data_IF_277265116517
#
_entry.id   IF_277265116517
#
_cell.length_a   1.000
_cell.length_b   1.000
_cell.length_c   1.000
_cell.angle_alpha   90.00
_cell.angle_beta   90.00
_cell.angle_gamma   90.00
#
_symmetry.space_group_name_H-M   'P 1'
#
loop_
_entity.id
_entity.type
_entity.pdbx_description
1 polymer ?
#
# COMPACT_ATOMS: atom_id res chain seq x y z
N UNK A 1 -21.67 -17.81 5.09
CA UNK A 1 -20.37 -18.60 4.54
C UNK A 1 -19.43 -17.47 4.02
N UNK A 2 -18.71 -17.83 4.81
CA UNK A 2 -17.61 -16.44 4.33
C UNK A 2 -16.51 -17.05 3.48
N UNK A 3 -17.01 -16.18 2.03
CA UNK A 3 -16.03 -16.77 0.98
C UNK A 3 -14.66 -16.11 1.36
N UNK A 4 -13.79 -16.48 1.80
CA UNK A 4 -12.18 -16.36 1.72
C UNK A 4 -12.00 -16.14 0.62
N UNK A 5 -11.30 -14.60 -0.12
CA UNK A 5 -11.02 -14.36 -1.54
C UNK A 5 -9.53 -14.25 -0.75
N UNK A 6 -9.15 -15.11 -1.45
CA UNK A 6 -7.77 -15.03 -0.93
C UNK A 6 -7.16 -14.71 -2.46
N UNK A 7 -7.35 -13.05 -2.58
CA UNK A 7 -6.89 -12.32 -3.60
C UNK A 7 -5.16 -12.85 -3.80
N UNK A 8 -5.01 -13.82 -4.80
CA UNK A 8 -3.47 -14.31 -4.83
C UNK A 8 -2.68 -12.68 -5.81
N UNK A 9 -2.39 -11.88 -4.90
CA UNK A 9 -1.17 -10.77 -5.00
C UNK A 9 -0.21 -11.40 -5.69
N UNK A 10 -0.11 -11.23 -6.88
CA UNK A 10 0.98 -11.89 -8.10
C UNK A 10 2.56 -11.05 -6.88
N UNK A 11 3.37 -12.27 -7.18
CA UNK A 11 4.39 -11.67 -6.52
C UNK A 11 5.24 -10.69 -6.62
N UNK A 12 4.97 -10.19 -7.74
CA UNK A 12 6.03 -8.93 -8.53
C UNK A 12 5.49 -7.91 -7.64
N UNK A 13 4.45 -7.67 -7.08
CA UNK A 13 3.90 -6.25 -6.52
C UNK A 13 4.23 -6.14 -4.98
N UNK A 14 4.69 -7.24 -4.48
CA UNK A 14 5.19 -7.33 -3.23
C UNK A 14 7.20 -7.36 -3.55
N UNK A 15 7.56 -7.41 -4.52
CA UNK A 15 8.77 -6.87 -4.68
C UNK A 15 9.06 -5.06 -4.59
N UNK A 16 8.37 -4.54 -5.18
CA UNK A 16 8.21 -3.23 -5.19
C UNK A 16 7.71 -2.56 -4.24
N UNK A 17 6.70 -3.11 -3.25
CA UNK A 17 6.47 -2.63 -1.78
C UNK A 17 7.91 -2.84 -1.42
N UNK A 18 8.17 -4.21 -1.12
CA UNK A 18 9.08 -4.56 0.21
C UNK A 18 10.42 -3.55 -0.62
N UNK A 19 11.14 -3.54 -1.64
CA UNK A 19 12.08 -2.20 -2.13
C UNK A 19 11.88 -1.10 -1.59
N UNK A 20 10.86 -0.62 -1.86
CA UNK A 20 10.14 0.81 -1.22
C UNK A 20 10.14 1.13 0.06
N UNK A 21 9.51 0.05 0.81
CA UNK A 21 9.68 -0.45 2.17
C UNK A 21 11.30 -0.62 2.52
N UNK A 22 12.11 -0.97 2.21
CA UNK A 22 13.40 -1.20 2.76
C UNK A 22 14.16 0.34 2.30
N UNK A 23 13.65 1.08 1.56
CA UNK A 23 14.45 2.49 1.62
C UNK A 23 13.71 3.66 2.13
N UNK A 24 12.07 3.48 2.92
CA UNK A 24 11.64 4.56 3.66
C UNK A 24 11.48 4.06 5.04
N UNK A 25 11.84 3.00 5.26
CA UNK A 25 11.13 2.58 6.85
C UNK A 25 12.47 3.19 7.89
N UNK A 26 11.87 3.37 9.35
CA UNK A 26 13.00 3.87 9.98
C UNK A 26 13.66 4.83 9.85
N UNK A 27 13.00 5.95 9.37
CA UNK A 27 13.16 7.12 9.28
C UNK A 27 14.22 7.37 8.48
N UNK A 28 15.15 6.30 7.37
CA UNK A 28 15.61 6.13 6.60
C UNK A 28 15.51 7.59 5.43
N UNK A 29 14.54 8.08 4.91
CA UNK A 29 14.08 8.98 3.96
C UNK A 29 13.81 10.00 4.82
N UNK A 30 14.84 10.87 4.63
CA UNK A 30 15.01 12.81 5.18
C UNK A 30 14.65 12.33 6.53
N UNK A 31 14.44 11.56 7.59
CA UNK A 31 14.15 11.34 8.78
C UNK A 31 13.16 11.37 9.06
N UNK A 32 11.77 10.92 7.85
CA UNK A 32 10.35 11.09 8.04
C UNK A 32 10.16 9.83 8.28
N UNK A 33 8.97 9.79 9.21
CA UNK A 33 8.19 8.31 9.33
C UNK A 33 7.41 7.91 8.59
N UNK A 34 7.82 6.90 7.86
CA UNK A 34 6.71 5.96 6.75
C UNK A 34 6.00 5.37 7.64
N UNK A 35 5.14 4.47 6.92
CA UNK A 35 3.93 3.74 7.68
C UNK A 35 3.58 2.85 6.48
N UNK A 36 3.44 1.71 6.44
CA UNK A 36 2.85 0.63 5.57
C UNK A 36 1.41 0.10 5.87
N UNK A 37 0.25 0.07 4.55
CA UNK A 37 -0.84 -0.11 4.84
C UNK A 37 -1.83 0.53 5.59
N UNK A 38 -1.51 1.90 5.66
CA UNK A 38 -2.53 2.78 6.26
C UNK A 38 -3.71 2.88 6.34
N UNK A 39 -4.74 2.47 7.22
CA UNK A 39 -6.23 2.82 6.97
C UNK A 39 -6.29 4.73 7.02
N UNK A 40 -6.96 4.92 5.66
CA UNK A 40 -7.30 6.25 5.64
C UNK A 40 -8.75 6.39 5.25
N UNK A 41 -9.70 6.13 6.21
CA UNK A 41 -11.11 6.59 5.82
C UNK A 41 -11.51 5.00 5.10
N UNK A 42 -12.42 4.94 3.90
CA UNK A 42 -12.59 3.72 2.99
C UNK A 42 -11.29 3.71 2.15
N UNK A 43 -10.50 3.54 2.61
CA UNK A 43 -9.39 3.21 1.97
C UNK A 43 -7.62 2.79 2.39
N UNK A 44 -7.03 1.88 1.54
CA UNK A 44 -5.70 1.79 2.50
C UNK A 44 -4.59 2.17 1.86
N UNK A 45 -3.72 3.14 2.24
CA UNK A 45 -2.59 3.41 1.69
C UNK A 45 -1.65 2.77 1.73
N UNK A 46 -0.74 2.19 0.64
CA UNK A 46 0.54 1.25 0.42
C UNK A 46 1.39 1.79 1.63
N UNK A 47 1.98 3.49 1.78
CA UNK A 47 2.85 3.68 2.43
C UNK A 47 2.11 5.11 2.70
N UNK A 48 2.42 5.68 4.26
CA UNK A 48 1.77 6.81 4.16
C UNK A 48 2.80 7.84 5.32
N UNK A 49 3.15 9.10 5.13
CA UNK A 49 3.66 9.99 5.61
C UNK A 49 2.61 11.08 6.64
N UNK A 50 2.95 10.46 7.63
CA UNK A 50 1.93 11.92 8.06
C UNK A 50 2.45 13.08 8.51
N UNK A 51 3.58 13.34 8.71
CA UNK A 51 4.74 14.58 8.70
C UNK A 51 4.42 15.36 7.70
N UNK A 52 4.65 14.74 6.78
CA UNK A 52 4.79 15.37 5.21
C UNK A 52 3.15 15.57 4.90
N UNK A 53 2.19 14.92 5.50
CA UNK A 53 0.88 14.80 4.86
C UNK A 53 0.89 14.11 3.57
N UNK A 54 1.89 13.09 3.29
CA UNK A 54 2.34 12.12 1.83
C UNK A 54 1.77 11.00 1.76
N UNK A 55 0.67 10.71 0.78
CA UNK A 55 0.36 9.28 0.76
C UNK A 55 1.17 8.79 -0.42
N UNK A 56 2.14 7.23 -0.56
CA UNK A 56 2.35 7.35 -2.20
C UNK A 56 1.87 5.33 -2.21
N UNK A 57 1.20 5.64 -3.42
CA UNK A 57 0.59 4.31 -3.59
C UNK A 57 1.56 3.28 -5.12
N UNK A 58 1.91 2.31 -4.57
CA UNK A 58 2.63 1.61 -5.66
C UNK A 58 1.63 0.96 -6.71
N UNK A 59 1.49 1.92 -7.63
CA UNK A 59 0.77 1.30 -8.86
C UNK A 59 1.02 0.08 -9.51
N UNK A 60 0.45 -1.27 -9.09
CA UNK A 60 0.89 -2.49 -9.09
C UNK A 60 0.14 -2.75 -10.85
N UNK A 61 0.21 -1.88 -12.23
CA UNK A 61 -0.79 -1.94 -13.15
C UNK A 61 -0.74 -3.05 -14.21
N UNK A 62 -1.15 -3.88 -13.37
CA UNK A 62 -2.03 -5.43 -14.40
C UNK A 62 -3.10 -5.64 -13.87
N UNK A 63 -4.23 -4.64 -13.53
CA UNK A 63 -5.97 -4.67 -13.85
C UNK A 63 -6.10 -3.16 -13.71
N UNK A 64 -6.45 -3.03 -15.04
CA UNK A 64 -7.20 -2.41 -15.77
C UNK A 64 -8.38 -2.38 -16.05
N UNK A 65 -8.75 -3.16 -14.70
CA UNK A 65 -10.26 -3.73 -14.80
C UNK A 65 -10.99 -4.66 -13.56
N UNK A 66 -10.76 -3.28 -12.59
CA UNK A 66 -12.34 -3.99 -11.71
C UNK A 66 -12.45 -2.61 -10.95
N UNK A 67 -14.10 -2.41 -11.27
CA UNK A 67 -14.67 -0.91 -10.57
C UNK A 67 -14.90 -1.48 -8.85
N UNK A 68 -14.50 -0.37 -8.37
CA UNK A 68 -14.75 -0.10 -7.40
C UNK A 68 -15.40 -1.29 -6.21
N UNK A 69 -14.43 -1.48 -5.05
CA UNK A 69 -15.63 -2.31 -3.88
C UNK A 69 -14.79 -1.49 -2.58
N UNK A 70 -15.20 -0.58 -1.76
CA UNK A 70 -16.34 -0.64 -1.04
C UNK A 70 -16.20 -1.35 -0.04
N UNK A 71 -15.51 -0.48 1.50
CA UNK A 71 -15.89 -0.73 2.89
C UNK A 71 -16.12 -2.08 3.29
N UNK A 72 -15.49 -2.89 3.68
CA UNK A 72 -15.72 -3.78 4.84
C UNK A 72 -15.52 -3.46 6.01
#
# INVERSE_FOLDING_TARGET
>A
MPSTVVHHRLKVENDAEEWLWHEVRGRRLNGHKFVRQLPVGPYFADFACREANLVVEVDGSQHANRPHDRYR
#
